data_IF_228487286403
#
_entry.id   IF_228487286403
#
_cell.length_a   1.000
_cell.length_b   1.000
_cell.length_c   1.000
_cell.angle_alpha   90.00
_cell.angle_beta   90.00
_cell.angle_gamma   90.00
#
_symmetry.space_group_name_H-M   'P 1'
#
loop_
_entity.id
_entity.type
_entity.pdbx_description
1 polymer ?
#
# COMPACT_ATOMS: atom_id res chain seq x y z
N UNK A 1 -6.61 41.63 26.29
CA UNK A 1 -5.86 40.12 26.09
C UNK A 1 -7.07 39.23 25.71
N UNK A 2 -6.96 39.13 24.37
CA UNK A 2 -8.50 38.18 24.34
C UNK A 2 -7.86 37.59 22.58
N UNK A 3 -6.60 36.49 22.42
CA UNK A 3 -6.39 36.02 21.39
C UNK A 3 -7.46 34.64 20.91
N UNK A 4 -8.61 35.36 20.46
CA UNK A 4 -9.69 34.24 19.91
C UNK A 4 -8.76 33.60 18.92
N UNK A 5 -9.45 31.48 19.63
CA UNK A 5 -8.91 30.82 18.73
C UNK A 5 -9.73 30.75 17.38
N UNK A 6 -9.27 31.17 16.50
CA UNK A 6 -9.94 31.26 15.10
C UNK A 6 -9.18 30.15 14.37
N UNK A 7 -9.50 28.97 14.57
CA UNK A 7 -9.31 27.60 14.16
C UNK A 7 -10.81 27.21 13.44
N UNK A 8 -10.87 28.13 12.54
CA UNK A 8 -12.19 28.32 11.39
C UNK A 8 -12.05 26.67 10.33
N UNK A 9 -13.11 26.76 9.88
CA UNK A 9 -13.60 25.63 8.94
C UNK A 9 -12.28 25.39 7.34
N UNK A 10 -11.42 26.62 7.13
CA UNK A 10 -10.18 26.49 6.53
C UNK A 10 -9.31 26.09 6.82
N UNK A 11 -9.06 25.43 8.33
CA UNK A 11 -8.05 24.30 8.92
C UNK A 11 -8.59 23.35 8.55
N UNK A 12 -10.12 22.93 8.84
CA UNK A 12 -10.68 21.23 8.30
C UNK A 12 -10.55 20.80 7.45
N UNK A 13 -10.68 22.28 5.59
CA UNK A 13 -10.77 21.76 4.94
C UNK A 13 -8.91 21.34 4.28
N UNK A 14 -8.42 22.35 4.87
CA UNK A 14 -6.63 21.81 4.72
C UNK A 14 -6.20 20.70 4.94
N UNK A 15 -6.92 20.43 6.29
CA UNK A 15 -6.31 19.31 6.79
C UNK A 15 -6.91 17.86 6.06
N UNK A 16 -8.16 17.87 5.80
CA UNK A 16 -8.45 17.18 4.99
C UNK A 16 -8.44 16.85 3.68
N UNK A 17 -7.57 17.81 2.80
CA UNK A 17 -7.28 18.01 1.81
C UNK A 17 -5.50 17.30 1.79
N UNK A 18 -4.76 17.89 2.86
CA UNK A 18 -3.58 16.95 3.18
C UNK A 18 -3.72 15.32 3.43
N UNK A 19 -4.45 14.82 4.40
CA UNK A 19 -5.51 13.62 4.53
C UNK A 19 -5.23 12.75 3.36
N UNK A 20 -6.22 13.36 2.21
CA UNK A 20 -6.24 13.01 0.88
C UNK A 20 -5.40 12.28 0.08
N UNK A 21 -4.48 13.40 -0.25
CA UNK A 21 -2.88 13.65 -0.61
C UNK A 21 -2.31 12.81 -0.24
N UNK A 22 -2.00 12.61 1.24
CA UNK A 22 -1.57 11.32 1.82
C UNK A 22 -1.95 9.83 1.87
N UNK A 23 -3.37 9.75 1.74
CA UNK A 23 -3.83 8.28 1.01
C UNK A 23 -3.61 7.71 -0.10
N UNK A 24 -3.57 9.26 -1.42
CA UNK A 24 -3.19 9.21 -2.71
C UNK A 24 -1.80 8.42 -2.64
N UNK A 25 -0.78 9.13 -2.02
CA UNK A 25 0.39 8.64 -1.94
C UNK A 25 0.58 7.31 -1.64
N UNK A 26 0.16 6.85 -0.54
CA UNK A 26 0.02 5.29 0.17
C UNK A 26 -0.96 4.32 -1.24
N UNK A 27 -1.89 4.75 -1.79
CA UNK A 27 -2.12 3.86 -2.35
C UNK A 27 -1.50 3.46 -3.75
N UNK A 28 -0.90 4.78 -4.19
CA UNK A 28 0.14 5.01 -5.48
C UNK A 28 1.55 3.93 -5.02
N UNK A 29 2.24 4.18 -3.73
CA UNK A 29 3.15 3.37 -3.81
C UNK A 29 2.73 1.90 -3.49
N UNK A 30 1.48 1.43 -3.19
CA UNK A 30 1.49 -0.01 -2.69
C UNK A 30 1.07 -0.32 -4.45
N UNK A 31 0.47 0.20 -5.36
CA UNK A 31 0.47 0.03 -6.68
C UNK A 31 1.68 -0.15 -7.11
N UNK A 32 2.50 0.55 -7.02
CA UNK A 32 3.45 0.31 -8.09
C UNK A 32 4.42 -0.80 -7.29
N UNK A 33 4.45 -0.88 -6.23
CA UNK A 33 5.04 -1.77 -5.24
C UNK A 33 4.32 -3.57 -6.09
N UNK A 34 3.36 -3.73 -5.78
CA UNK A 34 2.64 -5.01 -6.40
C UNK A 34 2.75 -4.92 -8.05
N UNK A 35 2.79 -3.62 -8.80
CA UNK A 35 3.09 -4.00 -10.11
C UNK A 35 4.26 -4.33 -10.63
N UNK A 36 5.83 -4.11 -9.75
CA UNK A 36 7.05 -4.15 -9.70
C UNK A 36 7.06 -5.87 -9.14
N UNK A 37 6.74 -6.57 -8.08
CA UNK A 37 6.21 -7.60 -7.70
C UNK A 37 5.88 -8.60 -8.78
N UNK A 38 4.69 -8.43 -9.42
CA UNK A 38 4.58 -8.79 -10.87
C UNK A 38 5.64 -9.30 -11.54
N UNK A 39 5.76 -8.00 -12.21
CA UNK A 39 6.91 -7.99 -13.16
C UNK A 39 8.27 -8.95 -12.88
N UNK A 40 8.52 -8.86 -11.54
CA UNK A 40 9.68 -9.27 -11.43
C UNK A 40 9.49 -11.16 -11.33
N UNK A 41 8.26 -11.37 -10.46
CA UNK A 41 7.64 -12.78 -10.57
C UNK A 41 7.49 -13.48 -11.96
N UNK A 42 7.23 -12.29 -12.69
CA UNK A 42 7.39 -12.75 -14.82
C UNK A 42 8.84 -12.75 -15.00
N UNK A 43 9.24 -12.42 -14.43
CA UNK A 43 10.71 -12.62 -14.93
C UNK A 43 11.30 -13.79 -14.01
N UNK A 44 11.35 -14.44 -13.17
CA UNK A 44 11.87 -15.49 -12.66
C UNK A 44 12.34 -14.80 -11.45
N UNK A 45 12.34 -13.54 -11.36
CA UNK A 45 13.57 -13.15 -10.10
C UNK A 45 12.55 -12.96 -8.63
N UNK A 46 12.82 -14.40 -8.40
CA UNK A 46 11.82 -14.48 -6.89
C UNK A 46 12.54 -13.74 -5.71
N UNK A 47 13.61 -13.30 -5.62
CA UNK A 47 14.20 -12.76 -4.80
C UNK A 47 14.20 -11.10 -3.97
N UNK A 48 14.08 -10.71 -5.77
CA UNK A 48 14.07 -9.34 -5.74
C UNK A 48 12.18 -9.07 -5.81
N UNK A 49 11.62 -9.97 -6.25
CA UNK A 49 9.99 -9.98 -5.96
C UNK A 49 9.39 -10.30 -4.50
N UNK A 50 10.05 -10.80 -3.82
CA UNK A 50 10.19 -10.99 -2.02
C UNK A 50 10.14 -9.63 -1.51
N UNK A 51 11.15 -8.88 -2.83
CA UNK A 51 11.54 -7.73 -1.57
C UNK A 51 10.48 -6.90 -1.54
N UNK A 52 9.51 -6.41 -3.29
CA UNK A 52 8.83 -5.83 -3.99
C UNK A 52 7.41 -6.20 -2.51
N UNK A 53 7.53 -7.53 -2.48
CA UNK A 53 6.02 -7.76 -1.97
C UNK A 53 6.45 -7.37 -0.13
N UNK A 54 7.73 -7.07 -0.18
CA UNK A 54 7.43 -6.87 1.42
C UNK A 54 7.34 -5.29 1.37
N UNK A 55 7.60 -4.34 0.46
CA UNK A 55 7.53 -2.75 0.12
C UNK A 55 5.64 -2.77 0.32
N UNK A 56 5.50 -3.58 -0.62
CA UNK A 56 3.71 -3.67 -0.54
C UNK A 56 3.18 -4.36 1.10
N UNK A 57 4.13 -4.88 1.48
CA UNK A 57 3.57 -4.96 2.44
C UNK A 57 3.44 -3.82 3.79
N UNK A 58 4.39 -3.00 3.63
CA UNK A 58 4.57 -1.64 4.51
C UNK A 58 3.69 -0.80 4.06
N UNK A 59 3.44 -0.30 2.97
CA UNK A 59 2.36 0.43 2.25
C UNK A 59 1.09 0.14 3.06
N UNK A 60 0.31 -1.37 2.78
CA UNK A 60 -0.67 -1.47 3.29
C UNK A 60 -1.01 -1.45 4.93
N UNK A 61 0.56 -1.65 5.48
CA UNK A 61 0.31 -1.26 6.94
C UNK A 61 0.44 -0.01 7.29
N UNK A 62 0.74 1.30 6.37
CA UNK A 62 0.93 2.42 6.48
C UNK A 62 -0.82 2.74 5.90
N UNK A 63 -1.53 1.89 5.00
CA UNK A 63 -2.92 2.27 4.82
C UNK A 63 -3.89 2.21 5.63
N UNK A 64 -3.67 1.02 6.45
CA UNK A 64 -4.34 0.37 7.61
C UNK A 64 -4.96 1.31 8.73
N UNK A 65 -4.14 2.73 8.41
CA UNK A 65 -4.36 3.46 9.63
C UNK A 65 -5.69 4.43 8.87
N UNK A 66 -5.49 4.72 7.59
CA UNK A 66 -6.43 5.27 7.12
C UNK A 66 -7.74 4.88 6.41
N UNK A 67 -8.13 3.33 6.41
CA UNK A 67 -8.94 3.29 5.53
C UNK A 67 -9.51 2.45 6.89
N UNK A 68 -9.49 2.42 8.07
CA UNK A 68 -10.42 2.83 9.68
C UNK A 68 -11.08 3.56 9.66
N UNK A 69 -11.43 5.37 8.72
CA UNK A 69 -12.16 5.83 8.11
C UNK A 69 -12.86 5.87 7.05
N UNK A 70 -13.21 4.95 6.77
CA UNK A 70 -13.77 4.52 5.65
C UNK A 70 -13.09 4.83 4.15
N UNK A 71 -12.62 5.82 4.28
CA UNK A 71 -11.85 6.03 2.88
C UNK A 71 -10.83 5.34 1.84
N UNK A 72 -11.28 5.03 0.81
CA UNK A 72 -10.89 3.81 -0.03
C UNK A 72 -10.50 2.70 0.33
N UNK A 73 -11.60 2.09 1.32
CA UNK A 73 -11.62 0.66 1.61
C UNK A 73 -11.96 -0.41 0.26
N UNK A 74 -12.21 0.22 -0.65
CA UNK A 74 -12.31 -0.63 -1.87
C UNK A 74 -10.65 -1.13 -2.76
N UNK A 75 -9.76 0.17 -2.93
CA UNK A 75 -8.98 0.36 -3.35
C UNK A 75 -7.68 -0.79 -2.42
N UNK A 76 -7.95 -0.31 -1.13
CA UNK A 76 -6.94 -0.73 0.04
C UNK A 76 -7.07 -2.76 0.01
N UNK A 77 -8.54 -2.69 -0.20
CA UNK A 77 -8.92 -4.06 -0.32
C UNK A 77 -8.51 -5.26 -1.65
N UNK A 78 -8.48 -4.41 -2.87
CA UNK A 78 -7.79 -5.02 -4.30
C UNK A 78 -6.10 -4.98 -3.99
N UNK A 79 -5.66 -3.90 -3.01
CA UNK A 79 -4.17 -4.25 -3.24
C UNK A 79 -3.64 -5.24 -1.93
N UNK A 80 -4.76 -5.61 -0.99
CA UNK A 80 -4.58 -6.61 -0.04
C UNK A 80 -4.71 -7.94 -0.77
N UNK A 81 -5.66 -8.32 -1.81
CA UNK A 81 -5.86 -9.46 -2.48
C UNK A 81 -4.25 -9.67 -3.30
N UNK A 82 -4.52 -8.70 -3.79
CA UNK A 82 -2.97 -8.69 -4.55
C UNK A 82 -1.80 -9.36 -4.03
N UNK A 83 -1.43 -8.57 -2.97
CA UNK A 83 -0.26 -9.07 -1.70
C UNK A 83 -1.02 -10.41 -1.64
N UNK A 84 -1.92 -11.31 -1.28
CA UNK A 84 -1.57 -12.45 -1.01
C UNK A 84 -1.96 -13.59 -2.00
N UNK A 85 -2.18 -12.53 -3.45
CA UNK A 85 -1.52 -13.33 -4.41
C UNK A 85 -0.89 -13.61 -5.03
N UNK A 86 0.45 -12.48 -5.23
CA UNK A 86 2.04 -12.88 -5.43
C UNK A 86 2.17 -13.03 -4.07
N UNK A 87 2.43 -13.16 -2.79
CA UNK A 87 2.52 -14.51 -1.35
C UNK A 87 2.28 -15.86 -2.43
N UNK A 88 1.57 -16.19 -2.51
CA UNK A 88 1.43 -17.54 -2.75
C UNK A 88 1.95 -18.21 -3.96
N UNK A 89 2.21 -16.99 -5.13
CA UNK A 89 2.97 -17.43 -6.37
C UNK A 89 4.45 -17.50 -5.61
N UNK A 90 4.84 -16.56 -5.12
CA UNK A 90 6.29 -16.51 -4.62
C UNK A 90 6.85 -17.68 -3.69
N UNK A 91 5.80 -17.75 -2.79
CA UNK A 91 5.96 -19.03 -1.68
C UNK A 91 6.12 -20.93 -3.03
N UNK A 92 4.81 -20.60 -3.78
CA UNK A 92 4.69 -21.88 -4.57
C UNK A 92 6.04 -22.34 -5.83
N UNK A 93 5.99 -20.86 -6.05
CA UNK A 93 7.93 -20.96 -6.89
C UNK A 93 9.30 -20.88 -6.16
N UNK A 94 9.41 -21.09 -4.94
CA UNK A 94 10.40 -21.20 -4.20
C UNK A 94 10.14 -22.72 -3.86
N UNK A 95 8.84 -23.13 -3.21
CA UNK A 95 9.03 -24.62 -2.98
C UNK A 95 8.89 -25.39 -3.94
N UNK A 96 8.63 -25.45 -5.45
CA UNK A 96 9.20 -25.56 -6.47
C UNK A 96 9.96 -25.89 -7.20
N UNK A 97 11.26 -24.86 -6.38
CA UNK A 97 12.94 -25.06 -6.69
C UNK A 97 13.64 -26.16 -7.22
N UNK A 98 14.37 -26.30 -8.34
CA UNK A 98 14.75 -27.57 -8.53
C UNK A 98 15.46 -28.06 -7.47
N UNK A 99 14.68 -29.65 -7.33
CA UNK A 99 15.49 -30.26 -6.67
C UNK A 99 17.21 -30.35 -7.01
N UNK A 100 17.92 -29.91 -6.23
CA UNK A 100 19.38 -30.28 -5.91
C UNK A 100 20.11 -31.88 -5.90
#
# INVERSE_FOLDING_TARGET
MGLGNRTGPLDRDRRSATRSATLAVKLLHGTLASLRAHDLVGRGQYGEAHMALLELQAALRELSSFVLDGESEGEAGRLRSEEASLRALIDTKRAGGPAR
#
